data_IF_808158266497
#
_entry.id   IF_808158266497
#
_cell.length_a   1.000
_cell.length_b   1.000
_cell.length_c   1.000
_cell.angle_alpha   90.00
_cell.angle_beta   90.00
_cell.angle_gamma   90.00
#
_symmetry.space_group_name_H-M   'P 1'
#
loop_
_entity.id
_entity.type
_entity.pdbx_description
1 polymer ?
#
# COMPACT_ATOMS: atom_id res chain seq x y z
N UNK A 1 42.40 45.03 40.83
CA UNK A 1 42.31 43.69 40.63
C UNK A 1 41.64 42.93 40.61
N UNK A 2 41.12 41.77 40.06
CA UNK A 2 40.12 41.64 39.91
C UNK A 2 39.08 40.92 40.52
N UNK A 3 37.82 41.74 39.65
CA UNK A 3 36.80 40.91 39.90
C UNK A 3 36.53 39.24 39.17
N UNK A 4 36.18 38.74 39.95
CA UNK A 4 35.27 37.21 39.54
C UNK A 4 34.56 36.51 39.47
N UNK A 5 33.34 36.93 39.48
CA UNK A 5 32.03 36.64 39.48
C UNK A 5 31.93 35.20 38.59
N UNK A 6 32.18 34.14 39.50
CA UNK A 6 31.50 33.07 38.88
C UNK A 6 30.15 32.63 38.17
N UNK A 7 29.62 32.93 37.12
CA UNK A 7 28.51 32.55 36.21
C UNK A 7 27.99 31.03 36.05
N UNK A 8 27.39 30.31 37.05
CA UNK A 8 27.27 28.75 36.64
C UNK A 8 26.25 28.86 35.87
N UNK A 9 26.52 28.66 34.70
CA UNK A 9 25.30 28.50 33.55
C UNK A 9 25.26 26.29 34.03
N UNK A 10 23.93 26.77 34.77
CA UNK A 10 23.26 25.11 34.88
C UNK A 10 22.46 25.17 33.39
N UNK A 11 22.61 24.62 32.32
CA UNK A 11 21.91 24.32 31.12
C UNK A 11 20.85 23.01 31.66
N UNK A 12 20.03 23.26 31.99
CA UNK A 12 19.20 22.65 32.65
C UNK A 12 17.81 22.20 31.24
N UNK A 13 18.32 21.47 30.23
CA UNK A 13 17.61 20.98 28.99
C UNK A 13 17.30 19.67 29.56
N UNK A 14 16.26 19.67 29.86
CA UNK A 14 15.02 18.48 30.33
C UNK A 14 14.69 17.79 28.44
N UNK A 15 15.30 17.55 27.82
CA UNK A 15 14.96 16.78 26.92
C UNK A 15 14.46 15.65 26.85
N UNK A 16 12.94 15.81 27.24
CA UNK A 16 12.50 14.60 26.72
C UNK A 16 11.98 14.06 25.41
N UNK A 17 13.21 13.86 24.85
CA UNK A 17 12.55 13.30 24.13
C UNK A 17 12.05 11.93 23.65
N UNK A 18 10.17 12.45 23.81
CA UNK A 18 9.00 11.42 24.08
C UNK A 18 9.68 10.41 23.17
N UNK A 19 9.94 8.91 23.19
CA UNK A 19 10.17 8.25 22.74
C UNK A 19 8.97 7.63 21.86
N UNK A 20 9.18 7.59 20.70
CA UNK A 20 7.78 7.43 19.72
C UNK A 20 6.95 6.14 20.31
N UNK A 21 5.63 6.14 20.83
CA UNK A 21 5.36 5.13 21.24
C UNK A 21 4.67 3.80 20.65
N UNK A 22 5.91 3.16 20.31
CA UNK A 22 5.58 1.91 19.38
C UNK A 22 4.95 0.69 19.87
N UNK A 23 3.38 1.36 20.23
CA UNK A 23 2.32 0.73 20.55
C UNK A 23 1.43 0.35 19.61
N UNK A 24 1.06 -1.29 19.15
CA UNK A 24 0.35 -1.46 18.43
C UNK A 24 -1.21 -1.62 19.07
N UNK A 25 -1.89 -0.03 18.21
CA UNK A 25 -3.49 -0.55 18.63
C UNK A 25 -4.74 -1.33 18.41
N UNK A 26 -5.29 -1.70 18.72
CA UNK A 26 -7.04 -2.40 18.62
C UNK A 26 -7.83 -1.31 18.35
N UNK A 27 -8.14 -1.65 16.94
CA UNK A 27 -9.15 -0.74 16.17
C UNK A 27 -10.99 -1.39 16.54
N UNK A 28 -10.34 -3.08 16.15
CA UNK A 28 -11.59 -3.70 16.16
C UNK A 28 -11.09 -5.10 16.22
N UNK A 29 -12.02 -5.62 17.11
CA UNK A 29 -12.01 -7.50 17.05
C UNK A 29 -12.30 -8.17 15.89
N UNK A 30 -12.75 -7.68 15.14
CA UNK A 30 -13.41 -8.45 13.58
C UNK A 30 -12.31 -6.99 12.55
N UNK A 31 -11.49 -7.30 11.89
CA UNK A 31 -11.45 -7.26 10.29
C UNK A 31 -12.57 -6.98 9.15
N UNK A 32 -14.02 -7.73 9.14
CA UNK A 32 -14.38 -8.44 8.24
C UNK A 32 -15.30 -7.01 8.62
N UNK A 33 -15.75 -6.61 6.61
CA UNK A 33 -16.06 -5.25 5.96
C UNK A 33 -15.36 -4.12 5.91
N UNK A 34 -13.60 -4.54 5.81
CA UNK A 34 -12.79 -3.57 6.19
C UNK A 34 -12.63 -2.97 4.41
N UNK A 35 -12.61 -2.19 3.85
CA UNK A 35 -12.30 -1.45 2.28
C UNK A 35 -13.73 -2.20 1.61
N UNK A 36 -14.69 -2.53 2.07
CA UNK A 36 -15.39 -2.99 1.16
C UNK A 36 -16.78 -2.29 0.17
N UNK A 37 -16.44 -0.71 0.79
CA UNK A 37 -17.06 0.08 -0.11
C UNK A 37 -16.36 1.08 -0.96
N UNK A 38 -15.32 0.65 -1.66
CA UNK A 38 -13.95 1.25 -2.17
C UNK A 38 -14.83 0.77 -3.23
N UNK A 39 -14.64 1.41 -4.40
CA UNK A 39 -15.46 0.73 -6.10
C UNK A 39 -14.39 -0.32 -6.82
N UNK A 40 -15.12 -0.77 -7.42
CA UNK A 40 -14.70 -2.26 -8.05
C UNK A 40 -12.97 -2.72 -7.72
N UNK A 41 -12.08 -2.33 -6.57
CA UNK A 41 -11.51 -3.50 -6.22
C UNK A 41 -11.11 -4.55 -7.02
N UNK A 42 -9.62 -5.39 -7.21
CA UNK A 42 -10.07 -6.46 -7.42
C UNK A 42 -10.49 -7.85 -7.01
N UNK A 43 -11.42 -8.07 -6.29
CA UNK A 43 -12.24 -9.25 -6.00
C UNK A 43 -11.25 -10.04 -5.89
N UNK A 44 -10.49 -10.26 -4.23
CA UNK A 44 -9.41 -11.49 -3.50
C UNK A 44 -9.00 -12.13 -4.31
N UNK A 45 -8.63 -11.65 -6.06
CA UNK A 45 -7.24 -12.86 -6.61
C UNK A 45 -5.66 -12.08 -6.48
N UNK A 46 -5.79 -10.35 -5.79
CA UNK A 46 -4.27 -9.53 -6.49
C UNK A 46 -4.06 -9.56 -8.06
N UNK A 47 -3.38 -8.51 -8.25
CA UNK A 47 -2.70 -7.88 -9.20
C UNK A 47 -2.17 -8.81 -10.19
N UNK A 48 -1.66 -9.96 -9.48
CA UNK A 48 -1.13 -10.83 -10.76
C UNK A 48 -1.86 -11.48 -10.92
N UNK A 49 -3.29 -12.03 -10.06
CA UNK A 49 -4.08 -12.96 -11.28
C UNK A 49 -5.11 -12.40 -11.98
N UNK A 50 -5.03 -10.91 -12.26
CA UNK A 50 -6.08 -10.06 -13.10
C UNK A 50 -4.69 -9.80 -13.89
N UNK A 51 -4.08 -9.32 -13.83
CA UNK A 51 -3.30 -9.33 -15.11
C UNK A 51 -2.32 -10.36 -15.58
N UNK A 52 -2.46 -11.62 -14.84
CA UNK A 52 -1.97 -13.12 -15.87
C UNK A 52 -3.59 -13.34 -16.80
N UNK A 53 -4.17 -13.22 -16.48
CA UNK A 53 -5.64 -12.87 -17.14
C UNK A 53 -5.70 -12.05 -18.29
N UNK A 54 -5.43 -11.01 -18.49
CA UNK A 54 -5.00 -10.05 -19.29
C UNK A 54 -3.55 -10.37 -20.19
N UNK A 55 -2.87 -11.38 -19.23
CA UNK A 55 -1.65 -12.15 -20.26
C UNK A 55 -2.03 -12.93 -20.99
N UNK A 56 -2.78 -13.81 -20.59
CA UNK A 56 -3.35 -14.97 -21.60
C UNK A 56 -4.46 -14.43 -22.78
N UNK A 57 -5.17 -13.35 -22.55
CA UNK A 57 -5.59 -12.86 -23.35
C UNK A 57 -5.17 -12.03 -24.90
N UNK A 58 -3.81 -11.62 -24.36
CA UNK A 58 -3.03 -10.63 -25.44
C UNK A 58 -2.51 -12.03 -25.73
N UNK A 59 -1.91 -12.82 -25.48
CA UNK A 59 -1.55 -14.17 -26.09
C UNK A 59 -2.36 -14.71 -27.17
N UNK A 60 -3.50 -14.83 -26.85
CA UNK A 60 -4.21 -15.80 -27.90
C UNK A 60 -4.38 -14.71 -28.91
N UNK A 61 -4.74 -13.25 -28.67
CA UNK A 61 -4.94 -12.75 -29.37
C UNK A 61 -3.50 -12.69 -30.72
N UNK A 62 -2.72 -12.50 -30.30
CA UNK A 62 -1.26 -12.34 -31.24
C UNK A 62 -1.52 -13.78 -31.86
N UNK A 63 -1.36 -14.95 -31.27
CA UNK A 63 -1.17 -16.10 -31.74
C UNK A 63 -1.97 -16.29 -32.90
N UNK A 64 -3.51 -15.99 -32.85
CA UNK A 64 -4.34 -15.98 -33.98
C UNK A 64 -4.20 -15.45 -35.39
N UNK A 65 -3.33 -13.99 -34.80
CA UNK A 65 -3.08 -13.01 -36.03
C UNK A 65 -1.75 -13.61 -36.92
N UNK A 66 -1.94 -13.06 -38.40
CA UNK A 66 -0.30 -13.17 -38.74
C UNK A 66 0.21 -12.14 -38.14
N UNK A 67 1.36 -12.29 -38.02
CA UNK A 67 2.42 -11.68 -37.09
C UNK A 67 2.70 -10.51 -38.08
N UNK A 68 3.00 -9.44 -36.98
CA UNK A 68 3.50 -8.02 -37.95
C UNK A 68 4.92 -8.00 -38.56
N UNK A 69 6.14 -8.84 -38.03
CA UNK A 69 6.72 -9.12 -38.38
C UNK A 69 6.87 -9.77 -39.71
N UNK A 70 7.53 -9.12 -41.10
CA UNK A 70 7.45 -9.29 -42.46
C UNK A 70 8.58 -10.71 -42.15
N UNK A 71 8.07 -11.96 -43.05
CA UNK A 71 8.42 -13.46 -43.16
C UNK A 71 8.18 -13.90 -42.01
N UNK A 72 7.61 -13.43 -40.87
CA UNK A 72 7.65 -14.58 -39.63
C UNK A 72 6.02 -15.65 -39.82
N UNK A 73 6.72 -16.83 -40.14
CA UNK A 73 5.94 -17.56 -40.38
C UNK A 73 4.81 -17.50 -39.47
N UNK A 74 3.59 -17.68 -39.69
CA UNK A 74 2.25 -18.23 -38.14
C UNK A 74 2.68 -19.64 -37.91
N UNK A 75 2.66 -19.54 -36.66
CA UNK A 75 2.57 -20.72 -35.80
C UNK A 75 4.09 -20.61 -35.49
N UNK A 76 4.81 -20.28 -35.94
CA UNK A 76 6.36 -20.79 -35.99
C UNK A 76 7.04 -20.65 -34.37
N UNK A 77 7.76 -21.23 -33.93
CA UNK A 77 8.61 -20.96 -32.73
C UNK A 77 8.83 -19.60 -32.30
N UNK A 78 9.13 -18.84 -33.82
CA UNK A 78 10.20 -17.17 -33.50
C UNK A 78 8.49 -16.64 -33.84
N UNK A 79 7.16 -17.35 -33.90
CA UNK A 79 6.00 -16.14 -33.68
C UNK A 79 5.65 -16.74 -32.28
N UNK A 80 5.89 -17.79 -31.74
CA UNK A 80 5.43 -18.30 -30.20
C UNK A 80 6.31 -16.84 -29.71
N UNK A 81 7.22 -17.17 -29.80
CA UNK A 81 8.69 -16.11 -29.13
C UNK A 81 7.91 -14.57 -28.91
N UNK A 82 7.54 -13.88 -30.14
CA UNK A 82 7.31 -12.70 -30.42
C UNK A 82 5.94 -12.78 -29.59
N UNK A 83 4.66 -13.59 -29.65
CA UNK A 83 3.61 -13.03 -28.63
C UNK A 83 3.95 -13.52 -27.20
N UNK A 84 4.83 -14.73 -26.41
CA UNK A 84 5.18 -14.47 -25.55
C UNK A 84 6.09 -13.12 -25.07
N UNK A 85 6.55 -12.57 -25.49
CA UNK A 85 7.36 -11.27 -25.34
C UNK A 85 6.74 -9.90 -25.39
N UNK A 86 6.05 -9.67 -26.24
CA UNK A 86 5.02 -8.52 -26.69
C UNK A 86 3.86 -8.57 -25.06
N UNK A 87 3.53 -9.52 -24.55
CA UNK A 87 2.31 -10.09 -24.18
C UNK A 87 3.09 -10.19 -22.82
N UNK A 88 4.14 -10.21 -22.26
CA UNK A 88 4.65 -10.32 -21.21
C UNK A 88 5.28 -8.22 -20.53
N UNK A 89 5.32 -8.48 -21.45
CA UNK A 89 5.37 -6.34 -21.54
C UNK A 89 4.10 -6.01 -21.07
N UNK A 90 2.87 -6.44 -21.72
CA UNK A 90 1.64 -5.82 -21.43
C UNK A 90 1.13 -6.77 -19.66
N UNK A 91 2.01 -7.44 -19.90
CA UNK A 91 1.45 -8.24 -18.00
C UNK A 91 3.03 -7.34 -17.28
N UNK A 92 3.71 -6.86 -17.30
CA UNK A 92 4.56 -5.80 -16.50
C UNK A 92 4.15 -4.37 -16.43
N UNK A 93 3.54 -4.28 -17.38
CA UNK A 93 2.56 -2.96 -17.79
C UNK A 93 1.51 -2.57 -16.29
N UNK A 94 0.57 -3.75 -16.45
CA UNK A 94 -0.60 -4.37 -15.95
C UNK A 94 -0.53 -4.14 -14.25
N UNK A 95 0.50 -4.95 -14.11
CA UNK A 95 1.18 -5.17 -12.94
C UNK A 95 1.90 -3.79 -11.84
N UNK A 96 2.40 -3.15 -12.54
CA UNK A 96 2.85 -1.69 -12.25
C UNK A 96 1.40 -0.63 -11.99
N UNK A 97 0.54 -0.59 -13.19
CA UNK A 97 -0.70 0.48 -13.00
C UNK A 97 -1.27 -0.64 -11.81
N UNK A 98 -1.34 -1.67 -11.78
CA UNK A 98 -2.35 -1.57 -10.21
C UNK A 98 -1.36 -1.05 -9.24
N UNK A 99 -0.37 -1.48 -9.09
CA UNK A 99 0.35 -1.44 -7.97
C UNK A 99 0.76 0.49 -7.87
N UNK A 100 0.24 1.01 -9.10
CA UNK A 100 0.01 2.29 -8.58
C UNK A 100 -1.30 2.80 -8.21
N UNK A 101 -2.11 2.17 -8.58
CA UNK A 101 -3.61 2.37 -7.90
C UNK A 101 -3.22 1.99 -6.75
N UNK A 102 -2.77 0.77 -5.96
CA UNK A 102 -2.53 0.43 -4.87
C UNK A 102 -1.96 1.31 -4.01
N UNK A 103 -0.49 1.81 -4.07
CA UNK A 103 0.02 3.04 -3.31
C UNK A 103 -0.55 4.15 -3.35
N UNK A 104 -1.75 4.63 -4.63
CA UNK A 104 -2.36 6.10 -4.59
C UNK A 104 -3.40 6.02 -3.80
N UNK A 105 -4.11 4.61 -3.42
CA UNK A 105 -4.93 4.57 -2.34
C UNK A 105 -4.51 4.19 -0.94
N UNK A 106 -3.39 3.81 -0.73
CA UNK A 106 -2.40 4.04 0.74
C UNK A 106 -1.93 5.28 0.85
N UNK A 107 -1.88 6.10 -0.25
CA UNK A 107 -1.62 7.46 0.37
C UNK A 107 -2.23 8.31 0.40
N UNK A 108 -4.01 8.16 0.76
CA UNK A 108 -4.57 8.74 1.08
C UNK A 108 -4.50 8.75 3.10
N UNK A 109 -3.57 9.35 3.49
CA UNK A 109 -3.04 9.53 4.81
C UNK A 109 -4.31 10.12 5.38
N UNK A 110 -4.65 9.56 6.40
CA UNK A 110 -5.57 10.02 7.48
C UNK A 110 -4.94 10.66 8.86
N UNK A 111 -5.44 12.14 8.68
CA UNK A 111 -4.62 13.10 9.80
C UNK A 111 -5.68 13.23 10.81
N UNK A 112 -5.34 12.36 12.29
CA UNK A 112 -6.18 12.89 13.74
C UNK A 112 -5.24 13.60 14.41
N UNK A 113 -5.76 14.39 15.69
CA UNK A 113 -4.99 15.37 16.56
C UNK A 113 -4.48 14.46 17.77
N UNK A 114 -5.33 13.28 17.85
CA UNK A 114 -5.12 12.60 18.92
C UNK A 114 -5.66 10.98 18.06
N UNK A 115 -5.43 9.72 19.42
CA UNK A 115 -5.41 8.84 19.21
C UNK A 115 -7.05 8.07 19.26
N UNK A 116 -8.02 8.57 20.24
CA UNK A 116 -9.04 8.20 20.67
C UNK A 116 -9.89 8.97 19.57
N UNK A 117 -9.58 9.77 19.08
CA UNK A 117 -10.74 10.31 17.67
C UNK A 117 -10.02 10.03 16.85
N UNK A 118 -9.15 9.30 16.02
CA UNK A 118 -8.48 8.44 15.28
C UNK A 118 -9.27 6.46 15.16
N UNK A 119 -9.31 6.42 16.37
CA UNK A 119 -10.16 4.99 16.62
C UNK A 119 -11.31 5.00 16.34
N UNK A 120 -12.38 5.87 17.16
CA UNK A 120 -13.81 5.96 17.17
C UNK A 120 -14.25 6.14 15.51
N UNK A 121 -13.05 7.50 14.67
CA UNK A 121 -13.25 7.62 13.68
C UNK A 121 -13.04 6.04 12.52
N UNK A 122 -12.19 5.31 13.05
CA UNK A 122 -11.67 4.11 11.72
C UNK A 122 -12.81 3.03 12.64
N UNK A 123 -13.27 3.00 13.79
CA UNK A 123 -14.48 1.88 13.89
C UNK A 123 -15.64 2.34 13.18
N UNK A 124 -15.93 3.71 13.15
CA UNK A 124 -17.23 3.88 12.18
C UNK A 124 -17.09 3.94 10.74
N UNK A 125 -16.14 4.85 10.19
CA UNK A 125 -16.10 4.74 8.84
C UNK A 125 -14.83 3.37 8.70
N UNK A 126 -14.89 1.76 9.08
CA UNK A 126 -14.46 0.63 8.98
C UNK A 126 -14.43 0.21 7.31
N UNK A 127 -15.84 0.49 7.05
CA UNK A 127 -15.94 -0.02 5.16
C UNK A 127 -14.92 1.05 4.06
N UNK A 128 -14.83 2.39 4.76
CA UNK A 128 -14.20 3.38 3.69
C UNK A 128 -12.65 3.19 3.80
N UNK A 129 -11.87 2.48 4.80
CA UNK A 129 -10.61 2.84 4.61
C UNK A 129 -10.08 0.72 4.51
N UNK A 130 -8.81 0.93 3.68
CA UNK A 130 -7.88 -0.06 3.50
C UNK A 130 -7.02 -0.31 3.97
N UNK A 131 -6.39 -1.88 4.55
CA UNK A 131 -5.39 -2.74 4.71
C UNK A 131 -4.08 -1.70 4.14
N UNK A 132 -3.55 -1.35 4.69
CA UNK A 132 -2.05 -0.21 4.50
C UNK A 132 -2.20 1.04 4.54
N UNK A 133 -3.48 1.55 4.86
CA UNK A 133 -3.96 3.04 4.85
C UNK A 133 -2.89 3.82 5.99
N UNK A 134 -2.65 4.58 5.86
CA UNK A 134 -1.63 5.23 6.96
C UNK A 134 -2.26 6.18 7.20
N UNK A 135 -1.91 6.10 8.89
CA UNK A 135 -3.11 6.72 9.65
C UNK A 135 -1.91 7.71 10.66
N UNK A 136 -2.14 9.07 10.43
CA UNK A 136 -1.24 10.01 11.27
C UNK A 136 -1.61 10.35 12.33
N UNK A 137 -1.44 10.25 13.46
CA UNK A 137 -1.67 10.60 14.75
C UNK A 137 -0.87 11.55 15.65
N UNK A 138 -1.10 12.87 15.91
CA UNK A 138 -0.47 14.08 16.63
C UNK A 138 1.17 13.62 16.20
N UNK A 139 0.80 13.76 14.60
CA UNK A 139 2.54 14.08 14.11
C UNK A 139 3.08 12.16 14.25
N UNK A 140 2.65 11.12 14.43
CA UNK A 140 3.62 9.96 14.39
C UNK A 140 2.21 8.99 13.38
N UNK A 141 3.41 8.33 12.38
CA UNK A 141 2.48 7.58 11.61
C UNK A 141 2.46 5.69 11.76
N UNK A 142 1.25 5.34 11.40
CA UNK A 142 0.58 4.25 11.84
C UNK A 142 0.29 3.91 10.78
N UNK A 143 0.09 2.53 10.20
CA UNK A 143 -0.44 1.56 9.15
C UNK A 143 -1.60 0.89 9.92
N UNK A 144 -2.52 0.48 8.83
CA UNK A 144 -3.64 0.02 9.57
C UNK A 144 -3.58 -1.44 8.90
N UNK A 145 -3.39 -2.25 9.94
CA UNK A 145 -3.43 -3.63 9.28
C UNK A 145 -4.17 -4.97 10.20
N UNK A 146 -4.03 -5.98 9.53
CA UNK A 146 -4.89 -6.92 9.98
C UNK A 146 -3.98 -8.28 10.67
N UNK A 147 -4.35 -8.27 12.44
CA UNK A 147 -3.06 -8.97 12.81
C UNK A 147 -3.35 -10.81 13.17
N UNK A 148 -2.89 -11.64 12.76
CA UNK A 148 -2.68 -12.82 12.94
C UNK A 148 -3.84 -13.48 13.40
N UNK A 149 -5.14 -12.87 14.50
CA UNK A 149 -6.28 -13.30 15.02
C UNK A 149 -7.24 -12.43 13.84
N UNK A 150 -6.95 -12.15 13.19
CA UNK A 150 -8.10 -11.34 12.25
C UNK A 150 -8.52 -9.51 12.99
N UNK A 151 -7.72 -9.52 13.95
CA UNK A 151 -8.25 -7.82 14.39
C UNK A 151 -8.02 -6.89 13.32
N UNK A 152 -8.40 -6.17 13.48
CA UNK A 152 -8.43 -4.84 12.73
C UNK A 152 -6.85 -3.95 13.71
N UNK A 153 -5.86 -3.42 13.00
CA UNK A 153 -4.55 -3.20 14.36
C UNK A 153 -4.38 -1.65 13.55
N UNK A 154 -4.06 -0.91 14.53
CA UNK A 154 -3.07 0.13 14.06
C UNK A 154 -1.65 -0.35 14.19
N UNK A 155 -0.34 -0.60 13.26
CA UNK A 155 0.76 -0.17 13.76
C UNK A 155 1.75 0.97 13.64
N UNK A 156 2.95 0.92 14.32
CA UNK A 156 3.74 2.00 14.39
C UNK A 156 4.83 1.57 12.70
N UNK A 157 4.52 2.82 12.15
CA UNK A 157 6.10 2.46 11.16
C UNK A 157 7.12 3.05 11.59
#
# INVERSE_FOLDING_TARGET
MALLIALALGASACGHAQRPERKTYVVSEDATGVGTAEGPGTGGSGAEAYCGEVQKQCFQKCWRRKPSVEDLPKHSESHHRLCTSQCLEVFMKCVEEQDALERQDAKRELRFPDMAVALDWLREHKSEVVVGTVVIVAGVAFTLAVAPAGLLVLTPI
#
